data_IF_486650220726
#
_entry.id   IF_486650220726
#
_cell.length_a   1.000
_cell.length_b   1.000
_cell.length_c   1.000
_cell.angle_alpha   90.00
_cell.angle_beta   90.00
_cell.angle_gamma   90.00
#
_symmetry.space_group_name_H-M   'P 1'
#
loop_
_entity.id
_entity.type
_entity.pdbx_description
1 polymer ?
#
# COMPACT_ATOMS: atom_id res chain seq x y z
N UNK A 1 18.36 11.96 -0.73
CA UNK A 1 17.91 12.00 -1.64
C UNK A 1 16.44 10.50 -1.33
N UNK A 2 15.58 10.71 -1.27
CA UNK A 2 14.15 9.71 -0.68
C UNK A 2 13.82 9.13 -2.12
N UNK A 3 13.37 7.83 -2.09
CA UNK A 3 12.79 7.00 -3.33
C UNK A 3 11.74 7.49 -4.13
N UNK A 4 11.12 8.63 -3.54
CA UNK A 4 10.28 9.56 -4.26
C UNK A 4 10.82 10.87 -5.25
N UNK A 5 11.66 11.31 -5.22
CA UNK A 5 12.76 12.02 -5.60
C UNK A 5 13.41 11.28 -7.30
N UNK A 6 13.94 10.38 -6.90
CA UNK A 6 14.30 9.55 -8.03
C UNK A 6 13.60 9.31 -9.00
N UNK A 7 13.81 9.09 -10.22
CA UNK A 7 13.70 9.05 -11.45
C UNK A 7 13.18 7.24 -11.55
N UNK A 8 11.96 7.48 -12.11
CA UNK A 8 11.67 5.51 -12.83
C UNK A 8 13.41 5.18 -13.31
N UNK A 9 13.90 5.35 -13.78
CA UNK A 9 15.21 4.66 -14.16
C UNK A 9 16.36 4.76 -13.15
N UNK A 10 16.20 5.63 -12.07
CA UNK A 10 17.55 5.55 -11.32
C UNK A 10 16.80 4.57 -10.14
N UNK A 11 15.69 4.92 -10.05
CA UNK A 11 14.88 3.71 -9.28
C UNK A 11 15.14 2.41 -9.20
N UNK A 12 14.95 1.68 -10.59
CA UNK A 12 15.89 0.58 -11.31
C UNK A 12 16.88 0.15 -11.11
N UNK A 13 17.77 1.24 -11.56
CA UNK A 13 18.79 0.99 -11.05
C UNK A 13 19.76 0.50 -10.00
N UNK A 14 18.96 1.63 -8.82
CA UNK A 14 19.49 1.17 -7.58
C UNK A 14 18.78 -0.10 -6.99
N UNK A 15 17.69 -0.39 -7.00
CA UNK A 15 17.56 -1.84 -6.66
C UNK A 15 18.04 -3.01 -7.95
N UNK A 16 18.65 -2.31 -8.83
CA UNK A 16 19.65 -3.90 -9.75
C UNK A 16 21.27 -3.54 -9.10
N UNK A 17 21.84 -2.65 -8.37
CA UNK A 17 23.02 -2.54 -7.90
C UNK A 17 22.99 -3.59 -6.87
N UNK A 18 22.13 -4.04 -6.39
CA UNK A 18 22.95 -5.41 -5.63
C UNK A 18 23.46 -4.95 -4.12
N UNK A 19 22.94 -3.53 -3.83
CA UNK A 19 22.70 -2.98 -2.70
C UNK A 19 22.14 -3.30 -1.52
N UNK A 20 22.24 -3.74 0.04
CA UNK A 20 20.92 -4.21 0.38
C UNK A 20 19.70 -3.51 0.63
N UNK A 21 19.69 -2.41 0.23
CA UNK A 21 18.73 -0.68 0.11
C UNK A 21 18.93 0.03 -1.35
N UNK A 22 17.92 -0.32 -1.86
CA UNK A 22 16.37 -0.62 -1.39
C UNK A 22 16.14 -2.01 -2.31
N UNK A 23 15.46 -2.58 -1.18
CA UNK A 23 15.08 -3.94 -1.12
C UNK A 23 13.67 -4.23 -1.72
N UNK A 24 13.79 -5.36 -1.12
CA UNK A 24 12.04 -6.28 -1.74
C UNK A 24 10.92 -5.75 -0.70
N UNK A 25 11.16 -4.92 0.21
CA UNK A 25 10.00 -4.39 0.94
C UNK A 25 9.78 -3.13 0.80
N UNK A 26 10.93 -2.13 0.09
CA UNK A 26 10.73 -0.50 -0.89
C UNK A 26 9.94 -0.93 -1.65
N UNK A 27 10.71 -2.22 -2.56
CA UNK A 27 10.17 -2.95 -3.86
C UNK A 27 8.40 -2.62 -3.88
N UNK A 28 7.92 -3.81 -2.85
CA UNK A 28 6.79 -4.34 -2.13
C UNK A 28 5.64 -2.94 -1.97
N UNK A 29 6.43 -1.83 -1.11
CA UNK A 29 5.39 -0.81 -0.84
C UNK A 29 5.22 0.19 -2.51
N UNK A 30 5.96 0.19 -3.25
CA UNK A 30 5.94 0.66 -4.43
C UNK A 30 4.97 0.33 -5.40
N UNK A 31 5.39 -0.45 -5.59
CA UNK A 31 4.07 -2.11 -6.42
C UNK A 31 2.95 -1.55 -5.60
N UNK A 32 2.59 -1.37 -4.55
CA UNK A 32 1.10 -1.14 -3.35
C UNK A 32 1.08 0.12 -4.37
N UNK A 33 1.97 0.93 -4.12
CA UNK A 33 2.08 2.71 -4.30
C UNK A 33 1.00 3.13 -5.86
N UNK A 34 1.94 2.36 -6.68
CA UNK A 34 1.58 2.28 -8.16
C UNK A 34 -0.24 2.34 -8.57
N UNK A 35 -0.50 0.79 -7.65
CA UNK A 35 -1.98 0.21 -7.66
C UNK A 35 -2.76 1.34 -7.40
N UNK A 36 -2.16 1.86 -6.21
CA UNK A 36 -3.07 3.35 -5.03
C UNK A 36 -3.02 4.65 -6.26
N UNK A 37 -2.18 4.67 -7.19
CA UNK A 37 -2.43 6.03 -8.00
C UNK A 37 -3.47 5.52 -9.16
N UNK A 38 -3.17 4.40 -9.53
CA UNK A 38 -3.57 3.61 -10.56
C UNK A 38 -5.00 4.02 -9.94
N UNK A 39 -5.47 3.29 -9.69
CA UNK A 39 -7.13 3.26 -8.90
C UNK A 39 -7.78 4.40 -8.42
N UNK A 40 -6.74 5.33 -8.05
CA UNK A 40 -7.38 6.94 -7.88
C UNK A 40 -7.48 7.63 -9.33
N UNK A 41 -6.51 7.35 -10.02
CA UNK A 41 -7.03 7.69 -11.79
C UNK A 41 -7.95 6.93 -11.93
N UNK A 42 -8.40 5.86 -12.39
CA UNK A 42 -9.89 5.65 -12.61
C UNK A 42 -11.50 6.01 -11.65
N UNK A 43 -10.76 6.59 -10.48
CA UNK A 43 -11.42 7.35 -9.95
C UNK A 43 -12.00 8.67 -10.15
N UNK A 44 -10.89 9.43 -10.27
CA UNK A 44 -11.04 10.81 -11.08
C UNK A 44 -11.76 10.59 -12.40
N UNK A 45 -11.62 9.90 -13.15
CA UNK A 45 -12.33 9.60 -14.59
C UNK A 45 -13.85 9.34 -14.37
N UNK A 46 -14.13 8.76 -13.41
CA UNK A 46 -15.56 8.32 -13.23
C UNK A 46 -16.17 9.22 -12.66
N UNK A 47 -15.16 9.85 -11.77
CA UNK A 47 -16.10 11.10 -10.74
C UNK A 47 -16.29 11.95 -12.06
N UNK A 48 -15.36 12.46 -12.83
CA UNK A 48 -15.29 13.55 -14.48
C UNK A 48 -16.33 13.38 -15.47
N UNK A 49 -16.74 11.83 -15.64
CA UNK A 49 -17.54 11.39 -16.10
C UNK A 49 -19.11 11.86 -15.81
N UNK A 50 -19.59 11.65 -14.57
CA UNK A 50 -20.32 11.89 -13.45
C UNK A 50 -20.71 13.32 -13.71
N UNK A 51 -19.66 13.95 -13.51
CA UNK A 51 -19.62 15.34 -13.43
C UNK A 51 -20.77 16.31 -15.15
N UNK A 52 -19.61 15.36 -16.08
CA UNK A 52 -20.23 15.98 -17.57
C UNK A 52 -21.79 15.56 -17.36
N UNK A 53 -21.95 14.33 -17.09
CA UNK A 53 -23.22 13.90 -17.36
C UNK A 53 -24.45 14.54 -16.67
N UNK A 54 -24.22 15.49 -15.80
CA UNK A 54 -24.91 16.35 -15.22
C UNK A 54 -24.98 17.55 -15.95
N UNK A 55 -23.82 18.15 -16.09
CA UNK A 55 -23.96 19.05 -17.06
C UNK A 55 -24.73 19.61 -18.11
N UNK A 56 -24.86 17.98 -19.06
CA UNK A 56 -25.38 17.98 -20.03
C UNK A 56 -27.03 17.61 -19.72
N UNK A 57 -27.14 16.98 -19.01
CA UNK A 57 -28.24 16.24 -18.50
C UNK A 57 -29.03 17.45 -17.64
N UNK A 58 -28.93 18.62 -17.12
CA UNK A 58 -29.80 19.58 -16.42
C UNK A 58 -30.63 20.59 -17.64
N UNK A 59 -31.29 19.88 -18.33
CA UNK A 59 -32.22 20.81 -19.02
C UNK A 59 -33.77 21.13 -18.28
N UNK A 60 -33.26 22.02 -17.59
CA UNK A 60 -34.19 22.55 -16.48
C UNK A 60 -35.29 22.19 -15.83
N UNK A 61 -34.66 22.51 -14.52
CA UNK A 61 -35.81 23.08 -13.67
C UNK A 61 -35.19 23.49 -12.12
N UNK A 62 -33.82 23.00 -11.85
CA UNK A 62 -33.77 23.42 -10.30
C UNK A 62 -31.96 23.83 -10.36
N UNK A 63 -31.89 24.99 -11.21
CA UNK A 63 -30.47 25.91 -11.56
C UNK A 63 -30.50 26.32 -9.68
N UNK A 64 -31.09 26.05 -8.25
CA UNK A 64 -31.60 26.84 -7.15
C UNK A 64 -31.18 26.02 -6.20
N UNK A 65 -29.84 25.27 -5.95
CA UNK A 65 -29.73 24.85 -4.57
C UNK A 65 -28.19 24.72 -5.07
N UNK A 66 -27.53 25.26 -4.03
CA UNK A 66 -26.00 25.76 -4.44
C UNK A 66 -25.63 24.33 -3.06
N UNK A 67 -24.73 23.53 -3.22
CA UNK A 67 -23.52 22.64 -2.42
C UNK A 67 -24.32 21.50 -1.37
N UNK A 68 -25.59 20.81 -1.27
CA UNK A 68 -26.39 20.31 -0.04
C UNK A 68 -26.45 19.10 -0.78
N UNK A 69 -26.38 18.66 -1.54
CA UNK A 69 -26.76 16.90 -2.09
C UNK A 69 -25.91 16.61 -3.27
N UNK A 70 -24.53 16.74 -3.19
CA UNK A 70 -23.80 15.82 -4.15
C UNK A 70 -24.08 14.72 -4.28
N UNK A 71 -23.97 13.75 -5.41
CA UNK A 71 -24.19 12.71 -6.33
C UNK A 71 -23.67 11.68 -4.79
N UNK A 72 -24.55 10.86 -4.35
CA UNK A 72 -23.80 9.89 -3.64
C UNK A 72 -22.50 9.36 -4.23
N UNK A 73 -23.03 8.93 -5.55
CA UNK A 73 -22.04 7.69 -6.37
C UNK A 73 -21.12 9.27 -6.93
N UNK A 74 -21.27 10.69 -7.07
CA UNK A 74 -20.23 11.39 -7.08
C UNK A 74 -18.83 11.69 -5.64
N UNK A 75 -19.76 11.90 -5.18
CA UNK A 75 -19.08 11.78 -3.41
C UNK A 75 -18.33 10.54 -3.39
N UNK A 76 -18.77 9.60 -3.38
CA UNK A 76 -17.72 8.35 -3.48
C UNK A 76 -16.44 7.91 -4.02
N UNK A 77 -16.74 8.77 -5.22
CA UNK A 77 -15.70 8.50 -6.21
C UNK A 77 -14.67 9.83 -5.67
N UNK A 78 -15.21 10.64 -5.29
CA UNK A 78 -14.05 11.81 -4.95
C UNK A 78 -13.48 11.28 -3.42
N UNK A 79 -14.28 10.76 -2.50
CA UNK A 79 -13.55 10.32 -1.31
C UNK A 79 -12.78 9.33 -1.83
N UNK A 80 -12.90 8.42 -2.74
CA UNK A 80 -12.16 6.86 -3.09
C UNK A 80 -10.97 7.84 -3.59
N UNK A 81 -10.99 8.70 -3.97
CA UNK A 81 -9.63 9.76 -5.06
C UNK A 81 -8.93 10.01 -4.01
N UNK A 82 -9.28 10.54 -2.71
CA UNK A 82 -8.72 11.11 -1.60
C UNK A 82 -8.02 10.06 -1.16
N UNK A 83 -8.50 9.06 -0.80
CA UNK A 83 -7.87 7.66 0.08
C UNK A 83 -6.87 7.59 -0.83
N UNK A 84 -7.40 7.26 -1.99
CA UNK A 84 -6.22 6.89 -3.31
C UNK A 84 -4.64 8.01 -3.23
N UNK A 85 -4.71 8.84 -2.76
CA UNK A 85 -4.14 9.72 -3.05
C UNK A 85 -3.07 10.02 -1.66
N UNK A 86 -3.91 9.41 -0.30
CA UNK A 86 -3.25 9.60 0.85
C UNK A 86 -2.47 8.31 0.82
N UNK A 87 -3.11 6.80 0.22
CA UNK A 87 -2.11 5.83 0.10
C UNK A 87 -0.97 5.75 -0.32
N UNK A 88 -1.05 6.44 -1.49
CA UNK A 88 0.02 6.91 -2.16
C UNK A 88 0.82 6.98 -1.45
N UNK A 89 0.79 8.35 -0.95
CA UNK A 89 1.71 9.15 -0.33
C UNK A 89 2.34 7.96 0.73
N UNK A 90 1.56 7.76 1.76
CA UNK A 90 1.85 6.66 2.10
C UNK A 90 3.08 5.21 2.13
N UNK A 91 2.48 5.07 0.91
CA UNK A 91 3.83 3.63 0.31
C UNK A 91 4.75 4.38 -0.22
N UNK A 92 4.99 5.64 -0.50
CA UNK A 92 6.46 6.42 -0.91
C UNK A 92 7.12 6.34 0.43
N UNK A 93 6.31 7.01 1.48
CA UNK A 93 7.56 7.14 2.63
C UNK A 93 7.70 5.34 3.80
N UNK A 94 6.49 4.54 3.63
CA UNK A 94 6.95 3.22 3.39
C UNK A 94 7.85 2.72 2.95
N UNK A 95 8.23 3.10 1.66
CA UNK A 95 9.41 2.67 0.63
C UNK A 95 10.54 2.86 1.67
N UNK A 96 11.19 4.15 2.09
CA UNK A 96 11.90 4.75 2.43
C UNK A 96 12.36 4.46 3.88
N UNK A 97 11.01 3.98 4.64
CA UNK A 97 11.23 3.62 5.86
C UNK A 97 11.35 2.53 5.86
N UNK A 98 11.15 1.44 4.61
CA UNK A 98 11.91 0.18 4.98
C UNK A 98 13.66 0.04 5.15
N UNK A 99 14.06 0.86 3.97
CA UNK A 99 15.29 0.94 4.27
C UNK A 99 16.15 1.47 5.01
N UNK A 100 15.37 2.31 5.33
CA UNK A 100 16.08 2.92 7.14
C UNK A 100 15.65 2.02 8.08
N UNK A 101 14.93 1.39 8.26
CA UNK A 101 14.65 0.17 9.42
C UNK A 101 15.66 -0.83 8.96
N UNK A 102 16.01 -1.32 8.25
CA UNK A 102 17.38 -2.07 7.74
C UNK A 102 18.37 -1.91 7.86
N UNK A 103 18.79 -0.29 7.85
CA UNK A 103 19.76 0.43 8.23
C UNK A 103 19.98 0.76 9.58
N UNK A 104 18.88 0.67 10.39
CA UNK A 104 19.06 0.17 12.09
C UNK A 104 19.11 -1.05 12.65
N UNK A 105 18.59 -1.61 11.84
CA UNK A 105 18.99 -3.23 12.17
C UNK A 105 20.37 -3.19 12.23
N UNK A 106 21.27 -2.72 11.02
CA UNK A 106 22.78 -2.86 11.18
C UNK A 106 23.72 -2.21 11.85
N UNK A 107 22.95 -1.18 11.97
CA UNK A 107 23.73 -0.37 13.01
C UNK A 107 23.71 -0.69 14.58
N UNK A 108 21.93 -1.20 14.88
CA UNK A 108 22.46 -1.97 16.31
C UNK A 108 23.28 -3.11 16.36
N UNK A 109 23.70 -4.18 14.58
CA UNK A 109 24.41 -5.52 15.05
C UNK A 109 26.08 -4.61 15.39
N UNK A 110 26.44 -3.16 14.92
CA UNK A 110 27.64 -2.84 14.58
C UNK A 110 27.94 -2.35 16.26
N UNK A 111 27.11 -2.32 17.34
CA UNK A 111 27.20 -1.65 18.29
C UNK A 111 28.34 -2.51 19.43
N UNK A 112 28.72 -2.07 20.26
CA UNK A 112 29.99 -2.53 20.90
C UNK A 112 29.87 -3.77 21.89
N UNK A 113 30.26 -4.65 22.16
CA UNK A 113 29.84 -6.24 22.78
C UNK A 113 31.04 -6.73 23.86
N UNK A 114 32.26 -5.67 24.24
CA UNK A 114 33.02 -6.10 24.97
C UNK A 114 32.73 -6.53 26.53
N UNK A 115 32.34 -5.50 27.02
CA UNK A 115 31.39 -5.75 28.39
C UNK A 115 29.92 -6.33 28.03
N UNK A 116 29.82 -6.88 29.56
CA UNK A 116 28.45 -7.59 30.01
C UNK A 116 27.34 -6.39 29.84
N UNK A 117 27.44 -5.01 30.36
CA UNK A 117 26.71 -3.61 29.85
C UNK A 117 26.58 -3.60 28.15
N UNK A 118 27.14 -3.77 27.59
CA UNK A 118 27.85 -3.70 26.07
C UNK A 118 26.55 -4.80 25.51
N UNK A 119 27.24 -6.37 26.22
CA UNK A 119 26.22 -7.02 25.31
C UNK A 119 24.75 -6.69 25.23
N UNK A 120 24.46 -6.48 27.04
CA UNK A 120 23.03 -5.94 26.96
C UNK A 120 22.12 -5.20 26.33
N UNK A 121 22.67 -3.49 26.43
CA UNK A 121 22.50 -2.80 25.36
C UNK A 121 22.36 -2.79 23.95
N UNK A 122 23.50 -3.69 23.43
CA UNK A 122 23.29 -4.46 21.99
C UNK A 122 21.92 -5.94 21.95
N UNK A 123 21.89 -6.24 22.57
CA UNK A 123 20.91 -6.97 22.62
C UNK A 123 19.54 -6.61 22.33
N UNK A 124 19.35 -5.30 22.94
CA UNK A 124 17.98 -4.54 23.56
C UNK A 124 17.90 -3.86 22.09
N UNK A 125 19.00 -2.87 20.98
CA UNK A 125 18.65 -2.49 20.13
C UNK A 125 18.87 -3.22 18.79
N UNK A 126 19.11 -4.37 19.20
CA UNK A 126 19.16 -5.29 17.97
C UNK A 126 17.43 -5.83 18.04
N UNK A 127 16.78 -5.83 18.85
CA UNK A 127 15.21 -6.63 19.36
C UNK A 127 14.29 -5.13 19.18
N UNK A 128 14.76 -4.17 18.89
CA UNK A 128 13.65 -2.99 19.32
C UNK A 128 14.14 -2.80 17.62
N UNK A 129 15.07 -2.75 16.80
CA UNK A 129 15.39 -2.11 15.82
C UNK A 129 14.96 -3.85 14.82
N UNK A 130 14.76 -4.91 14.92
CA UNK A 130 14.02 -5.83 14.29
C UNK A 130 12.47 -5.69 14.26
N UNK A 131 11.90 -5.25 15.37
CA UNK A 131 10.54 -4.84 15.85
C UNK A 131 10.23 -3.80 14.36
N UNK A 132 11.12 -2.84 14.63
CA UNK A 132 10.64 -1.71 13.44
C UNK A 132 10.72 -2.29 12.41
N UNK A 133 11.80 -3.14 12.18
CA UNK A 133 11.89 -3.45 10.55
C UNK A 133 11.04 -4.60 10.36
N UNK A 134 9.96 -4.85 10.83
CA UNK A 134 8.95 -5.94 11.26
C UNK A 134 7.83 -4.94 10.58
N UNK A 135 7.77 -3.93 11.25
CA UNK A 135 6.04 -3.08 11.41
C UNK A 135 6.30 -2.26 10.41
N UNK A 136 7.13 -1.99 9.21
CA UNK A 136 7.20 -1.62 8.26
C UNK A 136 6.31 -2.44 7.22
N UNK A 137 6.51 -3.57 6.60
CA UNK A 137 6.47 -4.25 5.79
C UNK A 137 5.15 -4.71 6.03
N UNK A 138 4.54 -5.20 7.82
CA UNK A 138 3.41 -4.82 8.13
C UNK A 138 2.35 -3.84 7.97
N UNK A 139 2.61 -2.62 8.19
CA UNK A 139 2.15 -1.37 7.45
C UNK A 139 1.54 -1.31 5.96
N UNK A 140 2.73 -1.76 5.42
CA UNK A 140 2.54 -1.70 3.95
C UNK A 140 1.62 -2.96 3.29
N UNK A 141 1.65 -4.48 4.37
CA UNK A 141 0.32 -5.01 4.08
C UNK A 141 -1.20 -4.64 4.67
N UNK A 142 -1.23 -3.97 5.72
CA UNK A 142 -2.32 -3.30 6.01
C UNK A 142 -2.97 -2.78 4.99
N UNK A 143 -2.31 -1.37 4.72
CA UNK A 143 -2.49 -0.37 3.38
C UNK A 143 -3.06 -0.53 2.19
N UNK A 144 -2.09 -2.37 1.62
CA UNK A 144 -2.59 -2.75 0.59
C UNK A 144 -3.84 -3.39 0.47
N UNK A 145 -4.64 -3.95 1.39
CA UNK A 145 -5.51 -4.36 1.71
C UNK A 145 -6.86 -3.13 1.46
N UNK A 146 -6.48 -2.10 1.96
CA UNK A 146 -7.68 -0.76 1.97
C UNK A 146 -6.81 -0.49 0.04
N UNK A 147 -5.87 -0.70 -0.69
CA UNK A 147 -6.26 -0.26 -1.82
C UNK A 147 -7.02 -1.17 -2.91
N UNK A 148 -6.77 -2.81 -2.01
CA UNK A 148 -8.14 -3.69 -2.22
C UNK A 148 -9.11 -3.42 -2.37
N UNK A 149 -9.92 -3.22 -1.47
CA UNK A 149 -11.05 -2.64 -1.36
C UNK A 149 -11.87 -1.23 -1.90
N UNK A 150 -10.37 -0.35 -2.47
CA UNK A 150 -10.64 0.46 -3.41
C UNK A 150 -11.23 -0.63 -4.75
N UNK A 151 -10.29 -1.48 -5.39
CA UNK A 151 -10.84 -1.83 -6.42
C UNK A 151 -12.11 -2.82 -6.69
N UNK A 152 -12.28 -3.19 -5.13
CA UNK A 152 -13.65 -3.89 -5.66
C UNK A 152 -14.71 -3.41 -5.37
N UNK A 153 -14.49 -1.73 -4.87
CA UNK A 153 -15.29 -0.10 -5.32
C UNK A 153 -15.68 0.26 -6.68
N UNK A 154 -14.54 -0.10 -7.17
CA UNK A 154 -14.06 0.43 -9.11
C UNK A 154 -14.67 -0.55 -9.69
N UNK A 155 -14.87 -2.00 -9.62
CA UNK A 155 -15.68 -2.93 -10.30
C UNK A 155 -16.76 -2.40 -10.51
N UNK A 156 -17.56 -1.75 -9.15
CA UNK A 156 -18.85 -2.27 -8.67
C UNK A 156 -18.97 -0.74 -9.12
N UNK A 157 -18.81 0.48 -9.30
CA UNK A 157 -19.60 1.67 -9.62
C UNK A 157 -18.56 2.51 -10.58
N UNK A 158 -17.25 2.17 -10.79
CA UNK A 158 -16.31 2.78 -11.40
C UNK A 158 -16.69 2.53 -12.71
N UNK A 159 -16.16 3.65 -14.12
CA UNK A 159 -16.65 3.43 -15.52
C UNK A 159 -15.99 1.75 -16.23
N UNK A 160 -17.00 1.68 -16.62
CA UNK A 160 -16.97 0.09 -17.54
C UNK A 160 -15.33 0.39 -18.44
N UNK A 161 -15.19 1.29 -18.95
CA UNK A 161 -14.74 1.54 -19.80
C UNK A 161 -12.85 1.07 -19.57
N UNK A 162 -12.72 1.77 -17.92
CA UNK A 162 -11.18 1.49 -17.13
C UNK A 162 -11.14 0.39 -16.75
N UNK A 163 -12.20 -0.99 -17.03
CA UNK A 163 -11.69 -2.28 -15.88
C UNK A 163 -10.50 -2.72 -16.24
N UNK A 164 -9.55 -2.55 -17.69
CA UNK A 164 -8.22 -3.36 -17.42
C UNK A 164 -7.53 -2.10 -16.22
N UNK A 165 -7.29 -1.16 -15.92
CA UNK A 165 -6.53 -0.24 -14.91
C UNK A 165 -7.17 -1.05 -13.80
N UNK A 166 -8.58 -1.40 -13.80
CA UNK A 166 -8.96 -1.75 -11.99
C UNK A 166 -8.29 -3.31 -12.21
N UNK A 167 -8.15 -3.76 -13.19
CA UNK A 167 -7.23 -5.42 -13.23
C UNK A 167 -5.95 -4.68 -12.86
N UNK A 168 -5.28 -4.32 -13.42
CA UNK A 168 -3.58 -3.84 -13.19
C UNK A 168 -3.70 -3.40 -11.27
N UNK A 169 -4.35 -2.99 -11.46
CA UNK A 169 -4.21 -1.93 -9.91
C UNK A 169 -4.13 -3.33 -8.69
N UNK A 170 -5.24 -4.20 -8.86
CA UNK A 170 -6.03 -5.43 -8.23
C UNK A 170 -4.73 -6.16 -8.16
N UNK A 171 -4.22 -6.63 -9.34
CA UNK A 171 -2.74 -7.42 -9.17
C UNK A 171 -1.59 -6.58 -8.58
N UNK A 172 -1.73 -5.62 -9.04
CA UNK A 172 -0.17 -4.89 -8.49
C UNK A 172 -0.17 -4.51 -6.65
N UNK A 173 -1.55 -4.23 -6.17
CA UNK A 173 -1.79 -3.88 -4.87
C UNK A 173 -1.63 -5.51 -3.85
N UNK A 174 -2.35 -6.59 -4.49
CA UNK A 174 -1.91 -7.94 -4.40
C UNK A 174 -0.36 -9.00 -4.62
N UNK A 175 0.27 -8.03 -5.56
CA UNK A 175 1.70 -8.29 -5.57
C UNK A 175 2.77 -8.19 -4.37
N UNK A 176 2.03 -6.69 -4.13
CA UNK A 176 2.55 -5.56 -3.21
C UNK A 176 2.57 -5.85 -1.75
N UNK A 177 1.04 -6.59 -1.44
CA UNK A 177 0.46 -6.92 -0.20
C UNK A 177 1.66 -8.33 -0.03
N UNK A 178 1.42 -9.34 -1.07
CA UNK A 178 2.16 -10.11 -0.42
C UNK A 178 3.69 -10.46 -0.43
N UNK A 179 4.29 -9.45 -1.41
CA UNK A 179 5.91 -9.04 -1.39
C UNK A 179 6.15 -8.16 0.21
N UNK A 180 5.38 -7.79 0.79
CA UNK A 180 5.03 -7.25 2.03
C UNK A 180 5.53 -8.30 3.02
N UNK A 181 4.42 -9.39 2.99
CA UNK A 181 3.91 -10.18 3.99
C UNK A 181 5.27 -10.92 4.05
N UNK A 182 6.26 -11.59 3.11
CA UNK A 182 7.07 -11.79 3.06
C UNK A 182 7.83 -11.60 3.90
N UNK A 183 8.40 -10.20 3.98
CA UNK A 183 9.40 -9.36 4.38
C UNK A 183 8.97 -9.25 5.74
N UNK A 184 7.27 -9.38 6.60
CA UNK A 184 6.71 -9.74 7.71
C UNK A 184 7.78 -11.11 8.45
N UNK A 185 7.64 -12.22 7.61
CA UNK A 185 7.67 -13.41 8.15
C UNK A 185 9.21 -13.66 8.09
N UNK A 186 10.12 -12.82 7.14
CA UNK A 186 11.29 -13.40 7.24
C UNK A 186 12.04 -12.29 8.46
N UNK A 187 11.75 -11.30 9.16
CA UNK A 187 11.54 -11.07 10.03
C UNK A 187 11.57 -11.52 11.48
N UNK A 188 10.26 -12.12 11.73
CA UNK A 188 9.85 -12.44 12.65
C UNK A 188 10.41 -13.71 13.78
N UNK A 189 11.07 -14.78 12.50
CA UNK A 189 12.20 -15.66 13.62
C UNK A 189 13.06 -14.98 14.59
N UNK A 190 13.46 -13.58 14.05
CA UNK A 190 14.61 -13.17 14.59
C UNK A 190 14.44 -12.85 16.42
N UNK A 191 12.89 -12.11 15.89
CA UNK A 191 12.30 -11.14 17.57
C UNK A 191 11.77 -12.35 18.41
N UNK A 192 12.59 -12.00 19.90
CA UNK A 192 12.55 -13.09 20.69
C UNK A 192 11.24 -12.97 21.94
N UNK A 193 10.44 -12.09 21.35
CA UNK A 193 8.89 -11.15 21.97
C UNK A 193 7.63 -12.19 21.29
N UNK A 194 7.63 -12.84 22.17
CA UNK A 194 6.94 -14.05 21.87
C UNK A 194 5.50 -13.27 21.44
N UNK A 195 5.19 -12.45 22.30
CA UNK A 195 4.05 -11.79 22.45
C UNK A 195 3.25 -10.97 21.37
N UNK A 196 4.66 -10.23 20.77
CA UNK A 196 4.68 -9.54 19.83
C UNK A 196 4.42 -10.08 18.72
N UNK A 197 5.75 -11.11 18.48
CA UNK A 197 5.08 -12.30 17.20
C UNK A 197 3.89 -12.65 17.24
N UNK A 198 2.82 -13.15 18.40
CA UNK A 198 2.11 -14.01 18.11
C UNK A 198 0.97 -12.84 17.31
N UNK A 199 0.91 -11.47 18.20
CA UNK A 199 0.06 -10.29 17.91
C UNK A 199 0.27 -9.97 15.82
N UNK A 200 1.73 -9.93 15.62
CA UNK A 200 1.71 -9.50 14.40
C UNK A 200 1.61 -10.42 13.62
N UNK A 201 1.63 -11.52 13.96
CA UNK A 201 1.01 -13.35 12.62
C UNK A 201 -0.47 -12.74 12.70
N UNK A 202 -1.10 -13.26 13.97
CA UNK A 202 -2.56 -12.81 14.15
C UNK A 202 -2.87 -11.22 13.00
N UNK A 203 -2.60 -10.32 13.46
CA UNK A 203 -2.76 -9.22 12.67
C UNK A 203 -2.94 -9.61 10.63
N UNK A 204 -1.36 -10.60 10.69
CA UNK A 204 -0.86 -10.10 8.82
C UNK A 204 -1.97 -11.27 8.55
N UNK A 205 -2.58 -12.46 8.96
CA UNK A 205 -3.41 -13.70 8.73
C UNK A 205 -4.44 -12.98 8.62
N UNK A 206 -5.26 -12.28 9.14
CA UNK A 206 -6.38 -11.57 8.88
C UNK A 206 -6.50 -11.05 7.95
N UNK A 207 -5.00 -9.80 7.49
CA UNK A 207 -5.20 -9.05 6.52
C UNK A 207 -4.79 -9.89 5.21
N UNK A 208 -4.16 -10.73 5.28
CA UNK A 208 -3.93 -12.00 4.20
C UNK A 208 -4.80 -12.76 3.65
N UNK A 209 -6.03 -13.02 4.73
CA UNK A 209 -7.08 -13.67 4.12
C UNK A 209 -8.11 -12.82 3.54
N UNK A 210 -8.64 -11.70 4.06
CA UNK A 210 -9.58 -10.37 3.69
C UNK A 210 -8.82 -10.06 2.35
N UNK A 211 -7.51 -10.25 2.19
CA UNK A 211 -7.20 -9.45 1.00
C UNK A 211 -6.82 -10.64 -0.08
N UNK A 212 -7.17 -11.64 -0.43
CA UNK A 212 -6.82 -12.87 -1.05
C UNK A 212 -8.32 -12.61 -1.72
N UNK A 213 -9.62 -12.64 -0.58
CA UNK A 213 -10.97 -13.09 -0.88
C UNK A 213 -11.35 -11.83 -1.88
N UNK A 214 -11.12 -10.42 -1.58
CA UNK A 214 -11.36 -9.29 -2.12
C UNK A 214 -10.29 -9.24 -3.46
N UNK A 215 -9.70 -9.71 -3.59
CA UNK A 215 -8.68 -10.11 -5.01
C UNK A 215 -9.40 -11.09 -5.58
N UNK A 216 -9.87 -12.37 -5.30
CA UNK A 216 -10.66 -13.55 -6.26
C UNK A 216 -11.95 -12.71 -6.47
N UNK A 217 -12.46 -12.35 -5.83
CA UNK A 217 -13.97 -11.86 -5.78
C UNK A 217 -13.82 -11.07 -7.08
N UNK A 218 -12.77 -9.61 -6.95
CA UNK A 218 -12.27 -8.19 -7.83
C UNK A 218 -12.37 -9.27 -9.18
N UNK A 219 -11.16 -10.24 -9.62
CA UNK A 219 -11.05 -10.58 -10.34
C UNK A 219 -11.53 -11.53 -11.28
N UNK A 220 -12.62 -12.43 -10.47
CA UNK A 220 -13.47 -12.87 -11.26
C UNK A 220 -14.72 -12.28 -11.71
N UNK A 221 -15.19 -11.06 -11.13
CA UNK A 221 -16.16 -9.99 -11.86
C UNK A 221 -15.48 -9.72 -12.86
N UNK A 222 -14.49 -9.17 -13.28
CA UNK A 222 -13.44 -8.69 -14.24
C UNK A 222 -13.24 -9.55 -15.44
N UNK A 223 -13.04 -10.74 -15.15
CA UNK A 223 -12.98 -11.61 -15.85
C UNK A 223 -14.10 -11.93 -16.81
N UNK A 224 -15.42 -12.02 -16.12
CA UNK A 224 -16.84 -12.10 -16.59
C UNK A 224 -17.06 -10.95 -17.10
N UNK A 225 -16.62 -9.85 -17.22
CA UNK A 225 -16.78 -8.48 -18.21
C UNK A 225 -16.54 -8.15 -19.08
N UNK A 226 -14.86 -9.33 -19.37
CA UNK A 226 -14.32 -9.42 -20.80
C UNK A 226 -15.18 -9.62 -21.60
#
# INVERSE_FOLDING_TARGET
>A
MTFAELTVSEFFQAVAEGSPTPGGGSVSSLIAGLSSALVGMVGSLTAARLQAKRANGSSGKDKGTCCENADPKLRLMLDMVSTAGHLQTSFLVLADEDSAAYDRVITAYRLPKSTEEEKQARSLAIQDALKEACLVPAQVVKLSLEVLRLTEAMVEHGMKSAMSDVAVASLAAWAGMRGAHFNVRINLPSIKDESFVHQVEGDMSICMSSGNDIFERVMAQIEQAL
#
